data_IF_871919310883
#
_entry.id   IF_871919310883
#
_cell.length_a   1.000
_cell.length_b   1.000
_cell.length_c   1.000
_cell.angle_alpha   90.00
_cell.angle_beta   90.00
_cell.angle_gamma   90.00
#
_symmetry.space_group_name_H-M   'P 1'
#
loop_
_entity.id
_entity.type
_entity.pdbx_description
1 polymer ?
#
# COMPACT_ATOMS: atom_id res chain seq x y z
N UNK A 1 3.79 6.95 21.14
CA UNK A 1 2.57 6.01 21.06
C UNK A 1 2.42 6.29 19.55
N UNK A 2 1.81 7.18 19.08
CA UNK A 2 1.47 7.73 17.51
C UNK A 2 2.39 7.43 16.57
N UNK A 3 3.94 7.59 16.59
CA UNK A 3 4.62 7.73 16.15
C UNK A 3 5.21 6.04 15.67
N UNK A 4 4.66 5.18 16.69
CA UNK A 4 4.83 3.61 16.39
C UNK A 4 3.76 2.97 15.46
N UNK A 5 2.99 3.59 15.88
CA UNK A 5 1.67 3.53 14.86
C UNK A 5 1.63 3.88 13.03
N UNK A 6 2.56 4.81 13.59
CA UNK A 6 2.83 5.52 11.98
C UNK A 6 3.91 4.45 11.30
N UNK A 7 5.11 4.46 11.83
CA UNK A 7 5.94 3.74 11.27
C UNK A 7 5.22 1.98 10.94
N UNK A 8 4.26 1.60 12.04
CA UNK A 8 3.60 0.03 11.46
C UNK A 8 2.94 0.10 10.65
N UNK A 9 1.96 1.49 10.37
CA UNK A 9 1.40 1.50 9.36
C UNK A 9 1.76 1.69 8.20
N UNK A 10 3.30 2.22 7.91
CA UNK A 10 3.42 2.61 6.49
C UNK A 10 4.81 0.77 6.19
N UNK A 11 4.98 0.44 7.45
CA UNK A 11 5.89 -0.78 7.27
C UNK A 11 4.64 -2.07 6.64
N UNK A 12 3.41 -1.97 6.93
CA UNK A 12 2.39 -2.60 6.48
C UNK A 12 1.55 -2.24 5.14
N UNK A 13 1.90 -0.81 4.88
CA UNK A 13 1.36 -0.28 3.17
C UNK A 13 2.31 -1.20 2.42
N UNK A 14 3.61 -0.86 2.87
CA UNK A 14 4.70 -1.58 1.77
C UNK A 14 4.68 -2.97 1.49
N UNK A 15 4.37 -3.58 2.93
CA UNK A 15 3.90 -5.53 2.76
C UNK A 15 3.02 -5.86 2.18
N UNK A 16 1.67 -4.94 2.17
CA UNK A 16 0.58 -4.78 1.38
C UNK A 16 0.68 -4.98 -0.10
N UNK A 17 1.73 -3.80 -0.56
CA UNK A 17 2.43 -3.69 -1.94
C UNK A 17 2.96 -4.31 -2.28
N UNK A 18 3.94 -5.19 -1.59
CA UNK A 18 4.51 -6.21 -2.28
C UNK A 18 3.83 -7.80 -2.16
N UNK A 19 2.76 -7.83 -1.20
CA UNK A 19 2.02 -8.81 -1.91
C UNK A 19 0.64 -8.57 -2.48
N UNK A 20 0.84 -7.71 -3.11
CA UNK A 20 0.04 -7.35 -3.92
C UNK A 20 0.76 -7.83 -5.74
N UNK A 21 1.99 -7.03 -5.65
CA UNK A 21 2.88 -7.51 -6.83
C UNK A 21 3.34 -8.85 -6.72
N UNK A 22 3.65 -9.53 -5.88
CA UNK A 22 3.56 -10.86 -5.77
C UNK A 22 2.50 -12.19 -6.10
N UNK A 23 1.32 -11.31 -6.09
CA UNK A 23 0.15 -11.69 -6.61
C UNK A 23 0.15 -11.53 -7.94
N UNK A 24 -0.08 -10.13 -8.42
CA UNK A 24 -0.06 -10.27 -9.89
C UNK A 24 0.84 -10.67 -10.52
N UNK A 25 1.97 -10.68 -10.07
CA UNK A 25 3.08 -11.67 -11.33
C UNK A 25 2.66 -12.89 -11.14
N UNK A 26 2.09 -13.67 -9.98
CA UNK A 26 1.73 -15.57 -10.10
C UNK A 26 1.08 -15.39 -11.13
N UNK A 27 -0.29 -14.54 -11.14
CA UNK A 27 -1.76 -14.23 -12.37
C UNK A 27 -0.64 -14.29 -13.78
N UNK A 28 0.15 -13.30 -14.15
CA UNK A 28 0.73 -13.40 -15.29
C UNK A 28 1.50 -15.18 -15.61
N UNK A 29 1.68 -15.83 -14.66
CA UNK A 29 2.69 -17.36 -15.05
C UNK A 29 1.84 -18.33 -15.32
N UNK A 30 0.69 -18.24 -14.83
CA UNK A 30 -0.23 -19.74 -14.35
C UNK A 30 -1.71 -19.55 -15.10
N UNK A 31 -2.23 -20.55 -15.98
CA UNK A 31 -3.24 -20.02 -16.81
C UNK A 31 -4.36 -21.89 -16.46
N UNK A 32 -4.81 -21.53 -15.13
CA UNK A 32 -6.09 -22.85 -15.02
C UNK A 32 -7.52 -21.80 -14.21
N UNK A 33 -8.36 -21.83 -14.66
CA UNK A 33 -9.19 -21.23 -14.20
C UNK A 33 -9.64 -20.87 -12.39
N UNK A 34 -9.23 -21.89 -12.64
CA UNK A 34 -9.37 -22.17 -10.09
C UNK A 34 -8.85 -21.57 -9.88
N UNK A 35 -7.42 -21.18 -10.43
CA UNK A 35 -5.76 -20.62 -9.77
C UNK A 35 -6.04 -19.18 -9.62
N UNK A 36 -7.31 -18.35 -10.80
CA UNK A 36 -7.35 -17.06 -10.71
C UNK A 36 -8.78 -16.93 -10.10
N UNK A 37 -9.47 -17.95 -9.88
CA UNK A 37 -10.59 -17.62 -8.89
C UNK A 37 -10.06 -17.36 -7.08
N UNK A 38 -8.83 -18.33 -6.69
CA UNK A 38 -8.40 -18.62 -5.60
C UNK A 38 -7.79 -17.36 -5.36
N UNK A 39 -6.75 -16.64 -6.40
CA UNK A 39 -5.97 -15.12 -6.48
C UNK A 39 -6.50 -13.85 -6.25
N UNK A 40 -7.81 -14.12 -7.15
CA UNK A 40 -8.66 -12.73 -6.71
C UNK A 40 -9.45 -12.81 -5.67
N UNK A 41 -9.41 -13.95 -5.28
CA UNK A 41 -10.07 -13.88 -3.59
C UNK A 41 -8.92 -13.47 -2.51
N UNK A 42 -7.76 -13.43 -3.03
CA UNK A 42 -6.39 -13.38 -2.17
C UNK A 42 -6.00 -11.80 -2.57
N UNK A 43 -6.27 -10.81 -3.55
CA UNK A 43 -6.35 -9.90 -3.88
C UNK A 43 -7.69 -8.86 -3.41
N UNK A 44 -8.75 -9.42 -2.69
CA UNK A 44 -10.06 -8.62 -2.56
C UNK A 44 -9.08 -8.01 -0.68
N UNK A 45 -8.98 -8.79 0.02
CA UNK A 45 -8.68 -8.38 1.49
C UNK A 45 -7.62 -7.42 1.08
N UNK A 46 -6.50 -7.64 0.30
CA UNK A 46 -4.81 -6.99 0.12
C UNK A 46 -5.49 -5.37 -0.11
N UNK A 47 -6.59 -5.31 -0.69
CA UNK A 47 -7.28 -4.51 -1.13
C UNK A 47 -7.96 -3.56 -0.37
N UNK A 48 -9.07 -4.16 0.41
CA UNK A 48 -9.17 -3.61 1.64
C UNK A 48 -8.74 -3.18 2.73
N UNK A 49 -7.22 -3.65 2.99
CA UNK A 49 -6.49 -3.55 4.16
C UNK A 49 -5.55 -2.05 3.56
N UNK A 50 -5.33 -2.30 2.25
CA UNK A 50 -5.00 -1.11 1.34
C UNK A 50 -5.57 0.63 1.35
N UNK A 51 -6.60 1.07 1.31
CA UNK A 51 -7.57 1.23 1.43
C UNK A 51 -7.17 1.99 3.13
N UNK A 52 -7.85 1.13 4.18
CA UNK A 52 -7.63 1.22 5.36
C UNK A 52 -6.73 2.01 5.67
N UNK A 53 -5.42 1.71 4.94
CA UNK A 53 -4.14 2.34 5.13
C UNK A 53 -4.15 3.38 4.74
N UNK A 54 -4.74 3.74 3.43
CA UNK A 54 -4.87 5.12 3.05
C UNK A 54 -5.62 6.09 3.82
N UNK A 55 -6.52 5.93 4.21
CA UNK A 55 -7.29 6.75 5.52
C UNK A 55 -6.68 6.79 6.87
N UNK A 56 -6.13 5.81 7.09
CA UNK A 56 -4.76 5.58 8.69
C UNK A 56 -3.65 6.69 8.55
N UNK A 57 -2.87 6.63 7.33
CA UNK A 57 -1.92 6.92 7.57
C UNK A 57 -2.15 8.74 7.42
N UNK A 58 -3.00 9.27 6.86
CA UNK A 58 -3.20 10.55 6.97
C UNK A 58 -3.84 11.41 8.47
N UNK A 59 -4.60 10.19 9.16
CA UNK A 59 -5.31 10.70 10.33
C UNK A 59 -4.26 10.36 11.44
N UNK A 60 -2.86 9.26 11.55
CA UNK A 60 -1.85 9.46 12.29
C UNK A 60 -1.28 10.76 11.64
N UNK A 61 -0.45 11.24 10.78
CA UNK A 61 0.00 12.13 10.69
C UNK A 61 -1.03 13.24 11.20
N UNK A 62 -1.91 13.85 11.18
CA UNK A 62 -2.98 14.50 11.71
C UNK A 62 -3.02 14.92 12.85
N UNK A 63 -3.07 13.40 13.80
CA UNK A 63 -2.96 14.06 15.23
C UNK A 63 -1.71 14.06 15.47
N UNK A 64 -0.36 13.83 14.70
CA UNK A 64 1.13 13.80 14.92
C UNK A 64 1.37 15.74 15.00
N UNK A 65 0.47 15.78 14.64
CA UNK A 65 0.95 17.81 14.01
C UNK A 65 -0.30 17.99 15.12
N UNK A 66 -0.84 17.64 15.98
CA UNK A 66 -1.50 18.23 17.20
C UNK A 66 -3.07 18.30 17.32
N UNK A 67 -3.55 17.96 15.41
CA UNK A 67 -5.18 17.95 15.63
C UNK A 67 -5.68 18.82 14.92
N UNK A 68 -5.16 20.68 14.38
CA UNK A 68 -5.76 21.09 14.00
C UNK A 68 -7.12 21.21 13.44
N UNK A 69 -8.05 21.74 13.45
CA UNK A 69 -9.51 21.87 13.30
C UNK A 69 -9.26 23.00 12.04
N UNK A 70 -8.72 23.68 11.64
CA UNK A 70 -9.06 24.58 10.76
C UNK A 70 -8.28 23.61 9.26
N UNK A 71 -7.98 25.03 8.13
CA UNK A 71 -7.41 24.94 6.94
C UNK A 71 -6.51 23.84 6.81
N UNK A 72 -5.53 24.01 7.94
CA UNK A 72 -4.32 23.00 8.16
C UNK A 72 -4.53 21.41 7.99
N UNK A 73 -5.96 20.97 8.33
CA UNK A 73 -6.40 19.42 8.14
C UNK A 73 -6.47 19.47 6.54
N UNK A 74 -6.67 20.28 5.62
CA UNK A 74 -6.54 20.14 3.88
C UNK A 74 -5.72 19.90 3.84
N UNK A 75 -4.19 20.77 4.09
CA UNK A 75 -3.04 20.52 3.75
C UNK A 75 -2.29 19.57 4.44
N UNK A 76 -2.83 18.83 5.69
CA UNK A 76 -2.27 17.78 5.97
C UNK A 76 -2.42 16.53 5.59
N UNK A 77 -4.42 16.68 5.13
CA UNK A 77 -4.72 15.15 4.56
C UNK A 77 -4.22 15.09 3.10
N UNK A 78 -4.11 15.98 2.34
CA UNK A 78 -3.86 16.32 1.19
C UNK A 78 -2.69 15.60 0.66
N UNK A 79 -1.45 16.35 1.56
CA UNK A 79 0.05 16.27 1.74
C UNK A 79 0.28 14.40 1.71
N UNK A 80 -0.11 14.02 2.56
CA UNK A 80 0.00 12.84 3.40
C UNK A 80 -0.58 11.97 2.35
N UNK A 81 -1.42 12.08 2.06
CA UNK A 81 -2.28 11.23 0.90
C UNK A 81 -1.22 11.57 -0.14
N UNK A 82 -1.24 12.26 -0.80
CA UNK A 82 -0.15 12.67 -2.02
C UNK A 82 1.20 11.71 -1.98
N UNK A 83 1.81 12.17 -0.85
CA UNK A 83 3.23 11.38 -0.46
C UNK A 83 2.85 10.10 -0.58
N UNK A 84 1.45 9.24 0.49
CA UNK A 84 1.31 7.63 0.29
C UNK A 84 0.84 7.31 -0.68
N UNK A 85 0.39 7.95 -1.78
CA UNK A 85 0.06 7.27 -3.20
C UNK A 85 1.33 7.33 -3.82
N UNK A 86 2.20 8.58 -3.79
CA UNK A 86 3.77 8.62 -4.73
C UNK A 86 4.27 7.46 -4.16
N UNK A 87 4.36 7.20 -3.00
CA UNK A 87 5.34 6.23 -2.33
C UNK A 87 4.64 4.94 -3.00
N UNK A 88 3.11 4.32 -2.92
CA UNK A 88 2.61 3.38 -3.33
C UNK A 88 3.35 2.97 -4.61
N UNK A 89 2.96 4.08 -5.48
CA UNK A 89 3.05 3.55 -7.02
C UNK A 89 4.96 3.55 -7.29
N UNK A 90 5.89 4.58 -6.69
CA UNK A 90 7.49 3.97 -6.91
C UNK A 90 7.77 2.98 -6.09
N UNK A 91 6.91 2.34 -5.32
CA UNK A 91 7.18 0.77 -4.40
C UNK A 91 7.13 -0.02 -5.24
N UNK A 92 5.56 -0.47 -5.07
CA UNK A 92 5.56 -1.36 -6.55
C UNK A 92 6.14 -1.32 -7.60
N UNK A 93 6.48 -0.35 -8.38
CA UNK A 93 7.12 -0.77 -9.73
C UNK A 93 8.46 -0.81 -9.29
N UNK A 94 9.21 -0.58 -7.85
CA UNK A 94 10.03 -1.37 -7.89
C UNK A 94 10.51 -2.52 -7.46
N UNK A 95 9.39 -3.16 -7.09
CA UNK A 95 9.10 -4.19 -6.67
C UNK A 95 9.11 -5.10 -7.85
N UNK A 96 7.92 -4.60 -8.99
CA UNK A 96 7.73 -5.51 -9.98
C UNK A 96 8.80 -5.38 -10.92
N UNK A 97 9.69 -4.46 -10.63
CA UNK A 97 11.03 -4.06 -11.71
C UNK A 97 12.13 -5.41 -11.11
N UNK A 98 12.24 -5.23 -9.69
CA UNK A 98 13.03 -6.32 -9.28
C UNK A 98 12.63 -7.72 -9.32
N UNK A 99 11.36 -8.48 -9.45
CA UNK A 99 11.16 -9.39 -9.64
C UNK A 99 10.92 -9.70 -11.21
N UNK A 100 11.03 -8.80 -11.98
CA UNK A 100 11.24 -9.64 -13.21
C UNK A 100 13.10 -9.70 -13.58
N UNK A 101 13.91 -8.84 -12.94
CA UNK A 101 15.41 -9.09 -12.85
C UNK A 101 15.81 -10.45 -12.51
N UNK A 102 15.06 -10.74 -11.35
CA UNK A 102 15.67 -12.27 -11.11
C UNK A 102 14.81 -13.42 -11.32
N UNK A 103 14.00 -13.20 -12.53
CA UNK A 103 13.78 -14.31 -13.65
C UNK A 103 15.01 -14.74 -14.59
N UNK A 104 15.83 -13.48 -14.94
CA UNK A 104 16.71 -13.94 -15.51
C UNK A 104 18.33 -14.00 -15.28
N UNK A 105 18.51 -13.98 -13.67
CA UNK A 105 19.33 -14.63 -12.69
C UNK A 105 18.80 -15.90 -12.39
#
# INVERSE_FOLDING_TARGET
MNWLLLIAGIILLLLMIKGLALLEKKKAKSMSISNQIKQNSLMVPLGIVLLFLLAFLPYQVWVLFGRPQGWEILYIFGFSELITIVLCFWFYSREMRQMKLNEYN
#
